data_IF_582216429690
#
_entry.id   IF_582216429690
#
_cell.length_a   1.000
_cell.length_b   1.000
_cell.length_c   1.000
_cell.angle_alpha   90.00
_cell.angle_beta   90.00
_cell.angle_gamma   90.00
#
_symmetry.space_group_name_H-M   'P 1'
#
loop_
_entity.id
_entity.type
_entity.pdbx_description
1 polymer ?
#
# COMPACT_ATOMS: atom_id res chain seq x y z
N UNK A 1 -5.04 -10.31 -7.91
CA UNK A 1 -5.05 -9.05 -9.28
C UNK A 1 -4.44 -8.13 -8.47
N UNK A 2 -3.13 -7.87 -8.92
CA UNK A 2 -2.11 -7.27 -8.36
C UNK A 2 -2.20 -5.44 -8.42
N UNK A 3 -2.74 -4.66 -7.47
CA UNK A 3 -2.65 -3.52 -7.13
C UNK A 3 -0.88 -3.40 -7.43
N UNK A 4 -0.40 -2.13 -8.29
CA UNK A 4 0.79 -1.76 -8.34
C UNK A 4 1.95 -2.37 -9.47
N UNK A 5 1.49 -2.27 -10.43
CA UNK A 5 1.65 -2.17 -11.73
C UNK A 5 1.17 -0.47 -12.34
N UNK A 6 0.62 -0.12 -11.93
CA UNK A 6 -0.13 1.03 -13.12
C UNK A 6 0.30 2.12 -12.06
N UNK A 7 0.26 2.54 -10.86
CA UNK A 7 0.61 3.77 -9.70
C UNK A 7 2.04 3.77 -9.30
N UNK A 8 2.44 2.97 -9.14
CA UNK A 8 4.35 2.99 -9.34
C UNK A 8 5.38 3.01 -10.41
N UNK A 9 5.10 2.61 -11.51
CA UNK A 9 5.30 2.77 -13.07
C UNK A 9 5.23 4.12 -13.40
N UNK A 10 3.88 5.09 -12.75
CA UNK A 10 3.68 6.47 -13.32
C UNK A 10 4.39 7.63 -12.80
N UNK A 11 4.71 7.13 -11.85
CA UNK A 11 5.04 8.38 -10.92
C UNK A 11 7.09 7.81 -11.03
N UNK A 12 7.62 9.12 -11.79
CA UNK A 12 8.78 9.34 -11.66
C UNK A 12 9.65 10.14 -9.87
N UNK A 13 10.06 8.98 -9.67
CA UNK A 13 10.54 9.61 -8.19
C UNK A 13 12.19 9.98 -8.49
N UNK A 14 12.56 11.34 -7.87
CA UNK A 14 13.87 11.98 -8.43
C UNK A 14 14.72 10.96 -7.62
N UNK A 15 14.45 10.30 -6.55
CA UNK A 15 15.49 9.65 -5.95
C UNK A 15 15.00 8.50 -4.94
N UNK A 16 16.09 7.86 -4.52
CA UNK A 16 15.23 6.72 -3.41
C UNK A 16 14.65 7.29 -1.90
N UNK A 17 15.04 8.26 -1.88
CA UNK A 17 14.15 8.50 -0.60
C UNK A 17 13.07 8.89 -0.54
N UNK A 18 12.60 9.56 -1.59
CA UNK A 18 11.55 10.35 -2.18
C UNK A 18 10.60 8.73 -2.71
N UNK A 19 11.00 7.89 -3.34
CA UNK A 19 10.27 6.77 -3.36
C UNK A 19 10.10 5.63 -2.39
N UNK A 20 11.19 5.89 -1.58
CA UNK A 20 10.83 5.21 -0.43
C UNK A 20 9.82 5.90 0.97
N UNK A 21 9.89 7.17 1.01
CA UNK A 21 8.65 7.73 1.55
C UNK A 21 7.43 7.70 0.98
N UNK A 22 6.83 7.61 -0.24
CA UNK A 22 6.25 7.72 -0.80
C UNK A 22 5.45 5.98 -0.87
N UNK A 23 5.97 5.07 -1.07
CA UNK A 23 5.56 3.76 -0.95
C UNK A 23 5.63 4.00 0.67
N UNK A 24 6.36 4.16 1.83
CA UNK A 24 5.97 3.71 3.38
C UNK A 24 4.62 4.58 3.54
N UNK A 25 4.47 5.80 2.77
CA UNK A 25 2.76 6.22 3.00
C UNK A 25 1.69 5.53 2.22
N UNK A 26 2.19 5.23 1.39
CA UNK A 26 1.37 4.38 0.77
C UNK A 26 0.67 3.21 1.31
N UNK A 27 2.01 2.38 1.75
CA UNK A 27 1.34 0.88 2.74
C UNK A 27 1.10 1.15 4.04
N UNK A 28 1.36 2.06 5.01
CA UNK A 28 0.62 2.53 6.19
C UNK A 28 -0.57 3.67 5.65
N UNK A 29 -0.32 4.47 5.07
CA UNK A 29 -1.38 5.11 5.19
C UNK A 29 -2.60 4.77 4.27
N UNK A 30 -2.53 4.18 3.48
CA UNK A 30 -3.32 3.85 2.52
C UNK A 30 -3.85 2.19 2.63
N UNK A 31 -2.72 1.05 2.16
CA UNK A 31 -2.68 -0.32 1.98
C UNK A 31 -3.38 -0.95 3.41
N UNK A 32 -2.45 -0.91 4.24
CA UNK A 32 -2.97 -1.48 5.67
C UNK A 32 -4.16 -1.21 6.22
N UNK A 33 -4.76 0.17 5.76
CA UNK A 33 -6.24 0.57 6.30
C UNK A 33 -7.19 0.59 5.28
N UNK A 34 -7.56 0.04 4.01
CA UNK A 34 -8.32 0.44 3.24
C UNK A 34 -8.49 -1.13 2.56
N UNK A 35 -7.63 -2.19 2.21
CA UNK A 35 -7.65 -3.26 1.61
C UNK A 35 -8.03 -4.02 2.58
N UNK A 36 -9.06 -4.21 2.34
CA UNK A 36 -10.10 -5.77 2.43
C UNK A 36 -9.38 -7.17 2.02
N UNK A 37 -8.93 -7.78 2.79
CA UNK A 37 -8.26 -9.11 2.58
C UNK A 37 -9.03 -10.13 2.26
N UNK A 38 -9.90 -10.86 1.50
CA UNK A 38 -10.91 -11.93 1.14
C UNK A 38 -10.72 -13.27 2.38
N UNK A 39 -9.18 -13.40 2.62
CA UNK A 39 -8.39 -14.45 3.58
C UNK A 39 -8.87 -14.35 4.95
N UNK A 40 -9.32 -12.88 5.32
CA UNK A 40 -9.46 -12.57 6.47
C UNK A 40 -10.69 -12.14 6.61
N UNK A 41 -11.79 -12.73 6.35
CA UNK A 41 -13.45 -12.20 6.55
C UNK A 41 -13.44 -10.92 6.28
N UNK A 42 -13.26 -10.56 4.75
CA UNK A 42 -13.09 -8.87 4.34
C UNK A 42 -12.55 -7.96 6.12
N UNK A 43 -11.61 -8.37 6.41
CA UNK A 43 -10.76 -6.77 7.84
C UNK A 43 -9.62 -6.55 7.16
N UNK A 44 -9.24 -5.52 7.36
CA UNK A 44 -7.84 -4.52 6.68
C UNK A 44 -6.99 -5.43 7.32
N UNK A 45 -5.39 -5.22 7.01
CA UNK A 45 -4.45 -6.00 7.92
C UNK A 45 -4.55 -5.28 9.47
N UNK A 46 -4.83 -3.74 9.37
CA UNK A 46 -4.59 -3.28 10.73
C UNK A 46 -5.60 -3.27 11.58
N UNK A 47 -7.43 -3.93 11.25
CA UNK A 47 -8.03 -4.22 11.84
C UNK A 47 -7.83 -5.54 12.68
N UNK A 48 -7.10 -6.69 11.69
CA UNK A 48 -6.96 -7.88 12.17
C UNK A 48 -5.27 -8.41 13.28
N UNK A 49 -4.35 -7.50 12.87
CA UNK A 49 -3.32 -7.03 14.20
C UNK A 49 -3.54 -6.31 15.25
N UNK A 50 -4.92 -5.77 15.23
CA UNK A 50 -5.31 -5.43 17.53
C UNK A 50 -5.91 -6.81 17.87
#
# INVERSE_FOLDING_TARGET
MSLKKEEVYTTTYLNFEEANRALFNYIVGFYNRNRLHSSIHYFTPQEFEN
#
